data_IF_216692782350
#
_entry.id   IF_216692782350
#
_cell.length_a   1.000
_cell.length_b   1.000
_cell.length_c   1.000
_cell.angle_alpha   90.00
_cell.angle_beta   90.00
_cell.angle_gamma   90.00
#
_symmetry.space_group_name_H-M   'P 1'
#
loop_
_entity.id
_entity.type
_entity.pdbx_description
1 polymer ?
#
# COMPACT_ATOMS: atom_id res chain seq x y z
N UNK A 1 -20.83 47.80 -48.65
CA UNK A 1 -20.69 47.42 -46.81
C UNK A 1 -21.72 46.60 -46.66
N UNK A 2 -22.78 46.75 -46.74
CA UNK A 2 -23.88 44.99 -46.33
C UNK A 2 -23.26 44.18 -46.86
N UNK A 3 -23.28 43.94 -48.10
CA UNK A 3 -22.50 42.72 -48.80
C UNK A 3 -21.45 41.66 -47.73
N UNK A 4 -20.62 42.90 -47.91
CA UNK A 4 -19.32 42.73 -47.13
C UNK A 4 -19.48 42.28 -45.59
N UNK A 5 -20.53 42.88 -44.88
CA UNK A 5 -20.97 42.27 -43.45
C UNK A 5 -21.65 40.86 -44.04
N UNK A 6 -22.63 40.38 -44.46
CA UNK A 6 -23.42 39.47 -44.97
C UNK A 6 -22.40 38.13 -45.22
N UNK A 7 -21.33 38.44 -46.17
CA UNK A 7 -20.09 37.26 -46.46
C UNK A 7 -19.04 36.85 -45.24
N UNK A 8 -18.94 37.97 -44.57
CA UNK A 8 -18.41 37.86 -43.00
C UNK A 8 -18.78 36.92 -42.07
N UNK A 9 -20.49 37.32 -42.34
CA UNK A 9 -21.13 36.62 -41.04
C UNK A 9 -20.87 34.90 -41.22
N UNK A 10 -21.58 35.06 -42.94
CA UNK A 10 -21.55 33.88 -43.52
C UNK A 10 -20.51 33.13 -43.14
N UNK A 11 -18.97 33.48 -43.29
CA UNK A 11 -17.64 32.79 -43.63
C UNK A 11 -17.23 32.57 -41.76
N UNK A 12 -17.61 33.33 -40.48
CA UNK A 12 -17.62 32.71 -39.39
C UNK A 12 -18.27 31.82 -38.68
N UNK A 13 -20.14 31.49 -39.91
CA UNK A 13 -20.83 30.30 -39.12
C UNK A 13 -20.09 29.24 -39.85
N UNK A 14 -19.72 29.11 -41.31
CA UNK A 14 -19.04 27.83 -41.70
C UNK A 14 -17.84 27.63 -40.95
N UNK A 15 -16.90 28.74 -40.36
CA UNK A 15 -16.26 28.31 -39.33
C UNK A 15 -16.43 27.36 -38.49
N UNK A 16 -17.68 27.81 -37.92
CA UNK A 16 -17.90 27.79 -36.19
C UNK A 16 -18.27 25.65 -36.54
N UNK A 17 -19.36 25.67 -37.73
CA UNK A 17 -19.81 24.57 -37.99
C UNK A 17 -18.81 23.64 -38.08
N UNK A 18 -17.56 23.72 -38.33
CA UNK A 18 -16.52 22.81 -39.22
C UNK A 18 -15.60 22.90 -37.63
N UNK A 19 -15.37 24.05 -36.52
CA UNK A 19 -14.72 23.24 -35.35
C UNK A 19 -15.98 22.71 -34.65
N UNK A 20 -17.29 22.99 -34.73
CA UNK A 20 -17.80 21.82 -34.15
C UNK A 20 -18.14 20.04 -34.45
N UNK A 21 -18.01 20.37 -35.57
CA UNK A 21 -17.35 19.02 -36.38
C UNK A 21 -16.07 18.14 -35.58
N UNK A 22 -15.71 18.96 -35.95
CA UNK A 22 -13.87 18.62 -35.81
C UNK A 22 -13.90 18.38 -34.20
N UNK A 23 -14.74 18.83 -33.82
CA UNK A 23 -14.76 18.25 -32.21
C UNK A 23 -15.76 17.12 -31.51
N UNK A 24 -16.30 16.93 -32.73
CA UNK A 24 -17.50 15.88 -32.02
C UNK A 24 -18.64 16.21 -32.16
N UNK A 25 -18.65 17.20 -31.78
CA UNK A 25 -20.18 17.68 -31.19
C UNK A 25 -21.42 17.24 -31.44
N UNK A 26 -21.90 16.43 -30.29
CA UNK A 26 -23.53 16.41 -30.66
C UNK A 26 -24.54 17.72 -30.67
N UNK A 27 -24.81 18.20 -31.69
CA UNK A 27 -25.52 19.56 -32.17
C UNK A 27 -26.47 19.06 -31.54
N UNK A 28 -27.48 18.33 -31.58
CA UNK A 28 -28.72 18.17 -30.75
C UNK A 28 -28.57 18.05 -29.45
N UNK A 29 -27.79 17.41 -28.86
CA UNK A 29 -27.55 17.52 -27.22
C UNK A 29 -27.22 19.19 -27.23
N UNK A 30 -26.51 19.54 -27.55
CA UNK A 30 -25.95 21.12 -27.61
C UNK A 30 -26.96 22.02 -27.63
N UNK A 31 -27.58 21.96 -28.79
CA UNK A 31 -29.12 22.97 -28.93
C UNK A 31 -30.03 22.82 -27.09
N UNK A 32 -30.02 21.20 -27.27
CA UNK A 32 -31.34 20.96 -26.12
C UNK A 32 -30.51 21.46 -24.48
N UNK A 33 -28.96 21.93 -24.70
CA UNK A 33 -28.53 22.35 -23.41
C UNK A 33 -28.52 24.27 -23.30
N UNK A 34 -28.75 24.88 -24.93
CA UNK A 34 -28.54 25.79 -25.01
C UNK A 34 -30.02 26.63 -24.46
N UNK A 35 -30.01 27.25 -23.43
CA UNK A 35 -31.45 28.31 -23.59
C UNK A 35 -31.36 30.16 -23.83
N UNK A 36 -32.29 30.09 -24.50
CA UNK A 36 -32.52 31.71 -25.15
C UNK A 36 -31.75 33.08 -24.40
N UNK A 37 -31.87 32.63 -23.51
CA UNK A 37 -30.84 33.51 -22.11
C UNK A 37 -30.29 33.70 -22.06
N UNK A 38 -29.80 32.79 -22.26
CA UNK A 38 -27.81 32.36 -22.65
C UNK A 38 -26.45 34.02 -23.17
N UNK A 39 -26.44 34.30 -22.32
CA UNK A 39 -25.36 35.49 -22.93
C UNK A 39 -24.32 34.87 -23.48
N UNK A 40 -23.53 34.71 -24.40
CA UNK A 40 -22.14 34.47 -24.94
C UNK A 40 -20.98 34.99 -24.35
N UNK A 41 -20.90 36.23 -23.27
CA UNK A 41 -20.35 36.30 -22.62
C UNK A 41 -20.23 35.30 -21.19
N UNK A 42 -21.64 34.87 -20.66
CA UNK A 42 -21.44 33.81 -19.46
C UNK A 42 -20.97 32.81 -19.89
N UNK A 43 -21.34 32.30 -20.71
CA UNK A 43 -20.52 30.95 -21.53
C UNK A 43 -19.04 31.16 -21.28
N UNK A 44 -18.17 31.63 -21.81
CA UNK A 44 -17.12 32.56 -22.31
C UNK A 44 -16.25 32.27 -20.28
N UNK A 45 -17.04 32.92 -19.73
CA UNK A 45 -17.31 32.94 -18.18
C UNK A 45 -16.76 31.72 -17.75
N UNK A 46 -17.35 30.60 -18.36
CA UNK A 46 -17.37 29.40 -17.43
C UNK A 46 -16.02 28.50 -18.28
N UNK A 47 -16.23 28.62 -19.60
CA UNK A 47 -14.83 28.24 -20.59
C UNK A 47 -13.63 28.66 -19.61
N UNK A 48 -13.68 29.92 -19.00
CA UNK A 48 -12.29 30.45 -18.55
C UNK A 48 -12.01 29.74 -17.26
N UNK A 49 -13.34 29.46 -16.22
CA UNK A 49 -13.18 29.01 -14.98
C UNK A 49 -12.80 27.98 -15.04
N UNK A 50 -13.67 27.05 -16.02
CA UNK A 50 -13.08 25.37 -16.19
C UNK A 50 -11.46 25.36 -16.82
N UNK A 51 -10.90 26.07 -17.23
CA UNK A 51 -9.78 26.17 -17.65
C UNK A 51 -8.71 26.34 -16.95
N UNK A 52 -9.01 27.32 -15.93
CA UNK A 52 -8.42 27.46 -14.63
C UNK A 52 -8.71 26.62 -13.83
N UNK A 53 -10.04 25.82 -13.30
CA UNK A 53 -9.83 24.58 -12.34
C UNK A 53 -9.02 23.22 -12.86
N UNK A 54 -9.16 23.39 -14.28
CA UNK A 54 -7.94 22.11 -15.45
C UNK A 54 -6.38 22.42 -14.56
N UNK A 55 -6.17 24.11 -14.77
CA UNK A 55 -4.90 24.77 -14.66
C UNK A 55 -4.38 24.16 -13.21
N UNK A 56 -5.38 24.45 -12.25
CA UNK A 56 -4.97 24.24 -11.21
C UNK A 56 -5.00 22.78 -10.71
N UNK A 57 -4.95 21.85 -11.36
CA UNK A 57 -4.96 20.56 -10.94
C UNK A 57 -3.50 20.19 -11.33
N UNK A 58 -3.18 20.96 -12.26
CA UNK A 58 -1.35 20.98 -12.47
C UNK A 58 -1.21 19.43 -13.58
N UNK A 59 0.06 18.95 -13.75
CA UNK A 59 0.38 18.49 -14.76
C UNK A 59 -0.60 16.93 -14.42
N UNK A 60 -0.82 16.01 -15.26
CA UNK A 60 -1.46 14.46 -15.18
C UNK A 60 0.14 13.70 -15.03
N UNK A 61 -0.01 13.32 -13.42
CA UNK A 61 1.09 12.42 -13.39
C UNK A 61 1.40 11.10 -13.89
N UNK A 62 1.73 11.35 -15.48
CA UNK A 62 1.70 10.13 -16.82
C UNK A 62 2.68 9.00 -15.76
N UNK A 63 3.63 9.08 -15.09
CA UNK A 63 4.48 8.11 -14.18
C UNK A 63 3.66 7.50 -13.03
N UNK A 64 2.28 8.07 -12.64
CA UNK A 64 1.86 7.48 -10.83
C UNK A 64 1.42 6.17 -10.91
N UNK A 65 0.95 5.80 -12.06
CA UNK A 65 0.48 3.98 -12.13
C UNK A 65 1.55 3.32 -12.22
N UNK A 66 2.88 3.49 -12.94
CA UNK A 66 4.22 2.91 -12.91
C UNK A 66 4.87 2.54 -11.44
N UNK A 67 5.07 3.84 -11.01
CA UNK A 67 5.03 4.30 -9.47
C UNK A 67 4.36 3.77 -7.90
N UNK A 68 2.96 3.06 -8.64
CA UNK A 68 2.20 2.38 -7.51
C UNK A 68 2.49 1.34 -8.11
N UNK A 69 2.45 0.89 -9.26
CA UNK A 69 2.86 -0.32 -9.44
C UNK A 69 4.14 -1.07 -8.75
N UNK A 70 5.25 -0.19 -8.79
CA UNK A 70 6.70 -0.76 -7.92
C UNK A 70 6.66 -0.15 -6.84
N UNK A 71 5.67 0.20 -6.14
CA UNK A 71 5.64 0.57 -4.70
C UNK A 71 4.85 -0.62 -4.42
N UNK A 72 4.09 -1.38 -4.94
CA UNK A 72 2.96 -2.08 -4.34
C UNK A 72 4.08 -3.58 -4.61
N UNK A 73 4.62 -3.63 -5.34
CA UNK A 73 5.50 -5.16 -5.50
C UNK A 73 6.83 -5.00 -4.63
N UNK A 74 7.25 -3.72 -4.26
CA UNK A 74 8.03 -3.53 -3.05
C UNK A 74 7.99 -3.91 -1.58
N UNK A 75 6.46 -3.36 -1.42
CA UNK A 75 5.68 -3.67 -0.12
C UNK A 75 5.54 -5.28 -0.05
N UNK A 76 4.86 -5.17 -1.19
CA UNK A 76 4.60 -7.22 -0.94
C UNK A 76 5.95 -7.98 -1.05
N UNK A 77 7.37 -7.37 -1.19
CA UNK A 77 8.46 -8.21 -1.12
C UNK A 77 9.27 -8.38 0.39
N UNK A 78 8.24 -6.85 1.28
CA UNK A 78 9.10 -6.39 2.31
C UNK A 78 8.35 -7.39 3.24
N UNK A 79 7.05 -7.01 2.98
CA UNK A 79 5.43 -7.84 3.89
C UNK A 79 6.16 -9.68 3.76
N UNK A 80 6.48 -9.90 2.66
CA UNK A 80 6.94 -11.31 2.74
C UNK A 80 7.85 -11.80 3.56
N UNK A 81 9.24 -11.27 3.56
CA UNK A 81 10.45 -11.32 4.16
C UNK A 81 9.64 -10.82 5.40
N UNK A 82 9.41 -9.75 5.97
CA UNK A 82 8.74 -9.91 7.82
C UNK A 82 8.04 -10.45 8.45
N UNK A 83 7.39 -11.43 7.25
CA UNK A 83 6.33 -12.62 7.98
C UNK A 83 7.80 -13.87 8.23
N UNK A 84 8.44 -13.77 7.01
CA UNK A 84 9.49 -14.87 7.18
C UNK A 84 10.38 -14.80 8.27
N UNK A 85 10.86 -13.29 8.28
CA UNK A 85 11.64 -13.08 9.66
C UNK A 85 11.06 -13.49 10.98
N UNK A 86 9.67 -12.97 10.88
CA UNK A 86 8.91 -13.38 12.46
C UNK A 86 8.50 -14.85 12.75
N UNK A 87 8.22 -15.57 11.25
CA UNK A 87 8.73 -16.95 11.39
C UNK A 87 9.57 -17.74 12.00
N UNK A 88 10.33 -17.38 11.51
CA UNK A 88 12.17 -17.63 12.08
C UNK A 88 12.36 -17.21 13.46
N UNK A 89 11.88 -16.20 14.15
CA UNK A 89 12.28 -15.89 15.26
C UNK A 89 11.37 -16.60 16.19
N UNK A 90 9.91 -17.03 16.02
CA UNK A 90 9.31 -17.63 16.57
C UNK A 90 9.36 -19.22 16.94
N UNK A 91 9.95 -19.56 15.05
CA UNK A 91 10.80 -21.45 15.49
C UNK A 91 12.00 -21.02 16.52
N UNK A 92 12.88 -20.03 16.21
CA UNK A 92 14.37 -20.31 16.85
C UNK A 92 13.78 -19.99 18.67
N UNK A 93 12.39 -19.52 19.38
CA UNK A 93 12.44 -19.47 20.38
C UNK A 93 11.81 -20.66 21.03
N UNK A 94 11.01 -21.31 20.16
CA UNK A 94 10.30 -22.95 20.55
C UNK A 94 11.41 -23.59 20.49
N UNK A 95 12.87 -24.06 19.20
CA UNK A 95 14.05 -24.37 19.40
C UNK A 95 14.56 -24.06 20.99
N UNK A 96 14.77 -23.09 21.57
CA UNK A 96 14.93 -22.22 22.95
C UNK A 96 14.53 -22.96 23.85
N UNK A 97 13.39 -22.80 23.90
CA UNK A 97 12.45 -23.49 25.24
C UNK A 97 12.56 -24.81 25.51
N UNK A 98 12.20 -25.89 24.03
CA UNK A 98 12.46 -27.32 24.19
C UNK A 98 14.12 -27.43 24.49
N UNK A 99 15.23 -26.86 24.22
CA UNK A 99 16.20 -27.51 24.58
C UNK A 99 16.59 -27.09 26.15
N UNK A 100 16.25 -25.90 26.71
CA UNK A 100 16.06 -25.62 27.76
C UNK A 100 15.36 -26.54 29.10
N UNK A 101 14.20 -27.06 28.26
CA UNK A 101 13.38 -28.40 29.29
C UNK A 101 13.80 -30.04 29.28
N UNK A 102 14.71 -29.99 27.97
CA UNK A 102 15.49 -31.51 27.86
C UNK A 102 17.09 -30.59 29.16
N UNK A 103 17.25 -30.19 28.60
CA UNK A 103 18.97 -29.71 29.86
C UNK A 103 18.42 -29.73 30.88
N UNK A 104 17.06 -28.94 31.27
CA UNK A 104 16.66 -29.35 32.89
C UNK A 104 16.35 -30.85 32.95
N UNK A 105 16.31 -31.23 32.23
CA UNK A 105 15.47 -32.82 32.62
C UNK A 105 16.58 -33.77 33.00
N UNK A 106 17.80 -33.81 32.20
CA UNK A 106 18.87 -34.36 32.19
C UNK A 106 20.14 -33.73 32.98
N UNK A 107 20.03 -32.68 34.09
CA UNK A 107 20.21 -31.79 34.94
C UNK A 107 19.48 -32.43 35.58
N UNK A 108 18.76 -32.95 36.32
CA UNK A 108 18.21 -33.15 37.57
C UNK A 108 18.31 -34.54 37.38
N UNK A 109 18.12 -35.59 36.37
CA UNK A 109 18.48 -37.14 36.16
C UNK A 109 20.07 -36.98 36.57
N UNK A 110 20.89 -36.20 36.21
CA UNK A 110 21.93 -36.37 36.83
C UNK A 110 22.53 -35.97 38.22
N UNK A 111 21.88 -35.21 38.63
CA UNK A 111 22.07 -34.79 40.08
C UNK A 111 20.97 -36.29 40.65
N UNK A 112 20.07 -36.35 40.08
CA UNK A 112 19.85 -37.74 41.61
C UNK A 112 19.99 -38.74 41.35
N UNK A 113 20.73 -39.20 40.08
CA UNK A 113 21.40 -40.09 40.48
C UNK A 113 23.11 -40.23 41.10
N UNK A 114 23.87 -39.16 40.72
CA UNK A 114 24.61 -38.68 41.89
C UNK A 114 24.29 -38.60 43.28
N UNK A 115 23.35 -37.96 43.37
CA UNK A 115 22.62 -37.88 44.90
C UNK A 115 22.40 -39.27 45.57
N UNK A 116 22.05 -40.13 44.36
CA UNK A 116 21.80 -41.34 44.86
C UNK A 116 22.74 -42.08 45.35
N UNK A 117 24.01 -42.39 44.55
CA UNK A 117 25.26 -42.94 44.76
C UNK A 117 26.22 -42.14 46.16
N UNK A 118 26.18 -40.94 46.11
CA UNK A 118 26.42 -40.22 47.02
C UNK A 118 26.20 -40.72 48.78
N UNK A 119 24.89 -41.32 48.72
CA UNK A 119 23.78 -41.41 49.67
C UNK A 119 24.42 -42.78 50.19
N UNK A 120 24.72 -43.63 49.19
CA UNK A 120 25.36 -45.39 49.72
C UNK A 120 26.49 -45.22 49.70
N UNK A 121 27.49 -44.03 49.49
CA UNK A 121 29.05 -44.26 49.25
C UNK A 121 29.00 -43.88 50.88
N UNK A 122 28.53 -42.73 51.56
CA UNK A 122 29.26 -42.18 52.69
C UNK A 122 28.73 -42.62 53.58
N UNK A 123 27.58 -44.17 54.12
CA UNK A 123 28.03 -44.35 55.38
C UNK A 123 29.10 -45.48 55.41
N UNK A 124 29.51 -46.19 54.09
CA UNK A 124 30.58 -46.68 54.08
C UNK A 124 31.49 -46.22 54.48
N UNK A 125 31.80 -45.20 54.01
CA UNK A 125 33.60 -44.10 53.97
C UNK A 125 33.13 -43.94 55.71
N UNK A 126 31.97 -43.42 56.24
CA UNK A 126 31.84 -43.35 57.41
C UNK A 126 31.47 -43.16 58.97
N UNK A 127 31.63 -45.30 58.61
CA UNK A 127 30.79 -45.69 59.31
C UNK A 127 29.13 -45.88 59.69
N UNK A 128 28.47 -45.43 59.15
CA UNK A 128 27.10 -45.44 59.45
C UNK A 128 26.68 -43.79 59.02
N UNK A 129 25.61 -43.13 59.79
CA UNK A 129 24.69 -42.05 59.22
C UNK A 129 24.21 -42.15 57.46
N UNK A 130 23.22 -40.61 57.15
CA UNK A 130 22.83 -40.33 55.82
C UNK A 130 23.55 -38.94 55.37
N UNK A 131 23.60 -38.91 54.42
CA UNK A 131 24.19 -37.56 54.13
C UNK A 131 23.17 -37.60 52.30
N UNK A 132 22.76 -36.35 51.96
CA UNK A 132 22.26 -35.98 50.53
C UNK A 132 23.07 -34.68 50.23
N UNK A 133 22.74 -34.70 48.44
CA UNK A 133 22.87 -33.35 48.29
C UNK A 133 22.02 -32.46 47.89
N UNK A 134 21.93 -31.29 48.61
CA UNK A 134 21.12 -29.73 48.61
C UNK A 134 20.98 -29.11 47.52
#
# INVERSE_FOLDING_TARGET
ELQLKEQAARLNAEQFIEQLTAAGVDEADLQAKLTPDMKPSYLQGEVTRINNAITALGPVNMAALDELKAASERKTFLDAQSADLTNAIETLEDAIRKIDQETRTLLQGTFDQVNHHFGELFPRLFGGGQAKLI
#
